data_IF_443922667222
#
_entry.id   IF_443922667222
#
_cell.length_a   1.000
_cell.length_b   1.000
_cell.length_c   1.000
_cell.angle_alpha   90.00
_cell.angle_beta   90.00
_cell.angle_gamma   90.00
#
_symmetry.space_group_name_H-M   'P 1'
#
loop_
_entity.id
_entity.type
_entity.pdbx_description
1 polymer ?
#
# COMPACT_ATOMS: atom_id res chain seq x y z
N UNK A 1 19.01 10.61 -12.74
CA UNK A 1 19.63 9.36 -12.30
C UNK A 1 18.33 8.49 -12.01
N UNK A 2 18.45 7.11 -11.71
CA UNK A 2 17.11 7.01 -11.27
C UNK A 2 17.78 6.00 -10.19
N UNK A 3 17.98 6.35 -8.98
CA UNK A 3 18.27 5.28 -7.20
C UNK A 3 17.19 4.41 -7.74
N UNK A 4 17.54 2.91 -7.93
CA UNK A 4 16.95 1.64 -7.84
C UNK A 4 16.77 1.37 -9.07
N UNK A 5 16.93 1.67 -10.13
CA UNK A 5 16.71 1.17 -11.47
C UNK A 5 17.03 -0.09 -11.88
N UNK A 6 18.09 -0.46 -11.03
CA UNK A 6 18.32 -1.97 -10.98
C UNK A 6 17.93 -3.10 -9.92
N UNK A 7 16.97 -2.32 -9.16
CA UNK A 7 16.33 -3.39 -7.94
C UNK A 7 15.60 -4.16 -8.78
N UNK A 8 15.51 -5.39 -8.05
CA UNK A 8 14.64 -6.09 -8.54
C UNK A 8 12.95 -5.87 -8.28
N UNK A 9 12.98 -4.98 -6.83
CA UNK A 9 11.61 -4.23 -6.07
C UNK A 9 11.77 -3.04 -6.68
N UNK A 10 10.19 -2.95 -6.94
CA UNK A 10 9.49 -1.36 -7.32
C UNK A 10 9.05 -0.69 -5.78
N UNK A 11 9.48 0.04 -5.56
CA UNK A 11 9.49 1.24 -4.35
C UNK A 11 8.20 2.26 -4.32
N UNK A 12 7.56 2.36 -3.85
CA UNK A 12 6.16 3.16 -3.07
C UNK A 12 6.56 4.83 -3.14
N UNK A 13 6.51 6.05 -3.50
CA UNK A 13 6.60 7.07 -3.09
C UNK A 13 6.14 7.43 -2.12
N UNK A 14 4.73 7.36 -1.47
CA UNK A 14 3.99 8.06 -0.07
C UNK A 14 4.51 6.81 1.10
N UNK A 15 5.35 6.19 1.10
CA UNK A 15 5.80 5.53 1.98
C UNK A 15 7.80 5.45 2.45
N UNK A 16 8.08 6.79 2.29
CA UNK A 16 9.49 6.79 2.29
C UNK A 16 10.33 5.27 1.41
N UNK A 17 9.75 4.86 0.42
CA UNK A 17 10.10 4.02 -0.32
C UNK A 17 10.14 2.99 0.10
N UNK A 18 9.34 2.55 0.94
CA UNK A 18 8.52 0.63 0.71
C UNK A 18 8.24 0.10 -0.31
N UNK A 19 9.03 -1.10 -0.26
CA UNK A 19 8.51 -2.04 -1.37
C UNK A 19 7.46 -2.15 -1.71
N UNK A 20 6.90 -1.90 -3.26
CA UNK A 20 5.05 -2.22 -3.70
C UNK A 20 4.95 -3.49 -2.94
N UNK A 21 5.57 -4.29 -2.91
CA UNK A 21 4.89 -5.87 -2.73
C UNK A 21 4.71 -5.79 -0.98
N UNK A 22 4.89 -4.27 -0.41
CA UNK A 22 5.23 -4.46 0.96
C UNK A 22 3.22 -4.20 1.23
N UNK A 23 3.17 -3.08 0.53
CA UNK A 23 1.03 -3.05 -0.07
C UNK A 23 0.68 -4.27 -0.72
N UNK A 24 1.16 -4.41 -1.59
CA UNK A 24 0.51 -5.05 -3.01
C UNK A 24 0.50 -6.81 -2.47
N UNK A 25 1.41 -6.97 -1.83
CA UNK A 25 1.69 -8.49 -1.01
C UNK A 25 2.73 -9.06 -2.46
N UNK A 26 3.31 -10.31 -1.92
CA UNK A 26 3.65 -10.86 -3.09
C UNK A 26 2.64 -12.32 -2.93
N UNK A 27 2.29 -11.94 -4.18
CA UNK A 27 1.57 -13.19 -5.39
C UNK A 27 2.09 -14.66 -4.82
N UNK A 28 3.65 -14.81 -4.35
CA UNK A 28 4.40 -15.86 -4.41
C UNK A 28 4.75 -16.37 -2.87
N UNK A 29 4.08 -15.43 -1.49
CA UNK A 29 4.04 -15.44 -0.58
C UNK A 29 2.14 -15.97 0.40
N UNK A 30 1.95 -14.56 -0.26
CA UNK A 30 0.18 -14.83 -0.39
C UNK A 30 -1.06 -15.31 -0.83
N UNK A 31 -1.04 -15.18 -2.38
CA UNK A 31 -1.76 -15.17 -3.18
C UNK A 31 -1.08 -16.22 -4.23
N UNK A 32 -0.99 -18.15 -4.08
CA UNK A 32 -0.75 -18.75 -4.84
C UNK A 32 -1.28 -18.55 -6.27
N UNK A 33 -0.34 -18.27 -7.60
CA UNK A 33 -0.61 -18.22 -8.68
C UNK A 33 -1.40 -19.59 -9.20
N UNK A 34 -1.73 -21.02 -8.18
CA UNK A 34 -2.41 -21.73 -8.71
C UNK A 34 -2.93 -22.15 -7.70
N UNK A 35 -4.59 -21.52 -7.83
CA UNK A 35 -5.59 -21.90 -6.72
C UNK A 35 -5.05 -23.29 -5.84
N UNK A 36 -5.57 -23.78 -4.61
CA UNK A 36 -5.01 -24.65 -4.34
C UNK A 36 -3.96 -25.26 -3.99
N UNK A 37 -2.85 -24.77 -4.45
CA UNK A 37 -1.20 -25.41 -3.93
C UNK A 37 -1.05 -24.71 -2.47
N UNK A 38 -1.46 -24.09 -2.00
CA UNK A 38 -1.38 -23.77 -0.76
C UNK A 38 -2.76 -22.56 0.10
N UNK A 39 -3.22 -23.41 0.22
CA UNK A 39 -4.67 -23.48 1.02
C UNK A 39 -4.53 -22.43 2.55
N UNK A 40 -3.63 -22.89 2.87
CA UNK A 40 -3.06 -22.31 4.75
C UNK A 40 -2.74 -21.00 4.40
N UNK A 41 -2.10 -20.59 3.67
CA UNK A 41 -1.81 -19.50 2.94
C UNK A 41 -2.54 -18.13 2.70
N UNK A 42 -3.36 -18.76 1.49
CA UNK A 42 -4.53 -17.92 1.36
C UNK A 42 -5.25 -17.82 2.30
N UNK A 43 -5.40 -18.75 3.39
CA UNK A 43 -6.66 -18.57 4.66
C UNK A 43 -6.22 -17.71 5.75
N UNK A 44 -4.76 -17.54 6.04
CA UNK A 44 -4.42 -16.79 6.56
C UNK A 44 -3.97 -15.10 5.79
N UNK A 45 -4.31 -14.73 4.90
CA UNK A 45 -3.94 -13.45 4.04
C UNK A 45 -5.21 -12.45 4.58
N UNK A 46 -6.36 -12.91 4.85
CA UNK A 46 -7.25 -12.07 5.49
C UNK A 46 -7.01 -11.54 6.67
N UNK A 47 -5.97 -12.32 7.73
CA UNK A 47 -5.39 -11.20 8.82
C UNK A 47 -4.24 -10.63 8.84
N UNK A 48 -4.40 -9.72 7.96
CA UNK A 48 -3.13 -8.29 7.89
C UNK A 48 -4.52 -7.40 7.30
N UNK A 49 -5.40 -7.85 7.02
CA UNK A 49 -6.08 -6.12 6.53
C UNK A 49 -7.27 -6.24 8.01
N UNK A 50 -7.42 -5.40 8.77
CA UNK A 50 -8.47 -5.51 9.66
C UNK A 50 -9.60 -6.03 9.40
N UNK A 51 -10.14 -5.73 8.23
CA UNK A 51 -11.91 -5.85 7.71
C UNK A 51 -11.60 -7.63 7.31
N UNK A 52 -10.73 -8.31 6.88
CA UNK A 52 -10.96 -9.52 6.53
C UNK A 52 -10.38 -9.38 5.28
N UNK A 53 -9.99 -8.23 4.60
CA UNK A 53 -10.10 -8.38 2.93
C UNK A 53 -8.79 -9.17 2.69
N UNK A 54 -9.37 -9.58 1.41
CA UNK A 54 -8.45 -9.99 0.64
C UNK A 54 -7.66 -8.67 -0.31
N UNK A 55 -6.69 -9.08 -0.66
CA UNK A 55 -6.08 -7.71 -1.65
C UNK A 55 -4.65 -6.86 -1.43
N UNK A 56 -4.59 -6.14 -1.87
CA UNK A 56 -3.45 -4.84 -1.30
C UNK A 56 -4.06 -5.11 0.63
N UNK A 57 -3.01 -4.35 1.70
CA UNK A 57 -2.58 -3.98 2.71
C UNK A 57 -3.40 -2.82 2.47
N UNK A 58 -4.85 -2.42 3.16
CA UNK A 58 -5.37 -1.08 3.86
C UNK A 58 -4.50 -0.65 4.39
N UNK A 59 -4.54 0.73 4.48
CA UNK A 59 -3.90 1.73 5.68
C UNK A 59 -3.92 1.52 6.94
N UNK A 60 -5.07 1.03 7.35
CA UNK A 60 -5.92 0.17 8.99
C UNK A 60 -4.56 -0.95 9.58
N UNK A 61 -4.13 -1.64 8.23
CA UNK A 61 -3.06 -2.77 8.56
C UNK A 61 -1.79 -1.32 9.74
N UNK A 62 -1.55 -0.41 9.40
CA UNK A 62 -0.31 0.64 10.59
C UNK A 62 -0.96 1.68 10.60
N UNK A 63 -2.18 2.38 10.08
CA UNK A 63 -2.60 3.10 10.64
C UNK A 63 -3.76 3.46 11.63
N UNK A 64 -3.70 4.41 12.53
CA UNK A 64 -5.35 4.36 12.75
C UNK A 64 -5.93 5.75 11.62
N UNK A 65 -7.49 4.98 11.48
CA UNK A 65 -7.83 5.09 10.35
C UNK A 65 -9.41 5.93 10.53
N UNK A 66 -9.71 6.59 9.89
CA UNK A 66 -11.60 7.28 9.70
C UNK A 66 -12.47 5.93 9.16
N UNK A 67 -14.16 6.15 9.62
CA UNK A 67 -14.85 4.96 8.92
C UNK A 67 -14.85 4.67 7.55
N UNK A 68 -14.16 5.59 6.71
CA UNK A 68 -13.70 5.26 5.14
C UNK A 68 -12.67 4.78 5.09
N UNK A 69 -12.18 4.05 6.01
CA UNK A 69 -10.37 3.21 5.79
C UNK A 69 -9.26 4.29 5.30
N UNK A 70 -9.46 5.52 5.86
CA UNK A 70 -8.39 6.76 5.30
C UNK A 70 -7.57 7.36 6.20
N UNK A 71 -6.13 7.93 6.37
CA UNK A 71 -5.79 7.69 7.76
C UNK A 71 -5.73 8.53 8.22
N UNK A 72 -5.66 9.42 9.49
CA UNK A 72 -5.97 11.33 10.12
C UNK A 72 -5.22 11.87 9.48
N UNK A 73 -4.03 11.27 9.07
CA UNK A 73 -2.55 11.99 8.33
C UNK A 73 -2.45 12.77 7.00
N UNK A 74 -3.78 12.20 6.71
CA UNK A 74 -3.76 12.32 4.42
C UNK A 74 -5.22 13.55 4.45
N UNK A 75 -4.71 14.61 5.15
CA UNK A 75 -4.84 16.41 5.33
C UNK A 75 -4.87 16.90 4.02
N UNK A 76 -5.37 16.84 3.48
CA UNK A 76 -5.63 17.51 2.09
C UNK A 76 -7.09 17.18 1.52
N UNK A 77 -7.74 18.91 1.21
CA UNK A 77 -9.02 19.07 1.63
C UNK A 77 -9.70 18.35 0.43
N UNK A 78 -9.01 18.32 -0.75
CA UNK A 78 -9.68 17.98 -2.10
C UNK A 78 -8.82 17.07 -2.84
N UNK A 79 -8.63 16.26 -3.51
CA UNK A 79 -7.67 15.43 -4.38
C UNK A 79 -8.68 15.23 -6.22
N UNK A 80 -8.12 16.07 -7.29
CA UNK A 80 -8.89 16.05 -8.58
C UNK A 80 -10.29 16.41 -8.25
N UNK A 81 -10.63 17.41 -7.24
CA UNK A 81 -12.02 17.64 -6.62
C UNK A 81 -13.14 16.28 -6.18
N UNK A 82 -12.29 15.73 -5.48
CA UNK A 82 -12.45 14.17 -4.77
C UNK A 82 -12.38 15.12 -3.35
N UNK A 83 -13.15 14.43 -2.65
CA UNK A 83 -12.59 14.67 -0.67
C UNK A 83 -11.87 13.41 -0.36
N UNK A 84 -10.26 13.65 -0.49
CA UNK A 84 -9.65 12.54 -0.06
C UNK A 84 -10.11 12.11 1.65
N UNK A 85 -10.76 12.05 2.62
CA UNK A 85 -10.74 12.42 3.82
C UNK A 85 -12.33 10.96 3.58
N UNK A 86 -13.15 11.29 2.64
CA UNK A 86 -13.86 10.70 2.35
C UNK A 86 -14.35 9.40 1.58
N UNK A 87 -13.17 9.62 0.43
CA UNK A 87 -13.14 8.14 -0.58
C UNK A 87 -11.64 7.68 -0.68
N UNK A 88 -11.69 6.33 -0.12
CA UNK A 88 -10.47 5.36 0.03
C UNK A 88 -9.72 5.62 -1.03
N UNK A 89 -10.64 5.45 -2.23
CA UNK A 89 -9.67 5.51 -3.74
C UNK A 89 -9.20 6.70 -4.24
N UNK A 90 -10.03 7.12 -3.85
CA UNK A 90 -8.85 8.79 -4.21
C UNK A 90 -7.88 9.09 -2.80
N UNK A 91 -7.79 8.60 -2.12
CA UNK A 91 -6.81 8.99 -0.66
C UNK A 91 -6.00 7.91 -1.36
N UNK A 92 -5.71 6.58 -1.93
CA UNK A 92 -4.58 5.78 -2.84
C UNK A 92 -4.51 6.44 -3.26
N UNK A 93 -5.58 7.12 -4.75
CA UNK A 93 -4.75 7.37 -6.09
C UNK A 93 -3.67 8.44 -5.55
N UNK A 94 -3.98 9.77 -4.80
CA UNK A 94 -3.19 11.00 -4.17
C UNK A 94 -1.94 9.91 -3.71
N UNK A 95 -1.95 9.33 -3.05
CA UNK A 95 -0.54 8.55 -2.34
C UNK A 95 0.26 8.33 -3.00
N UNK A 96 -0.54 7.91 -4.31
CA UNK A 96 0.92 7.64 -5.29
C UNK A 96 0.98 8.24 -6.67
N UNK A 97 0.32 9.57 -6.88
CA UNK A 97 0.73 10.63 -7.69
C UNK A 97 0.99 11.51 -7.17
N UNK A 98 1.23 12.02 -5.50
CA UNK A 98 1.36 13.26 -4.99
C UNK A 98 2.97 13.02 -4.45
N UNK A 99 3.40 11.84 -4.12
CA UNK A 99 4.23 11.62 -2.68
C UNK A 99 5.60 12.06 -4.09
N UNK A 100 6.66 12.37 -3.34
CA UNK A 100 8.00 12.49 -3.67
C UNK A 100 8.35 10.77 -4.14
N UNK A 101 8.86 10.74 -4.95
CA UNK A 101 9.76 8.94 -5.20
C UNK A 101 11.36 9.05 -4.84
N UNK A 102 11.53 8.41 -3.41
CA UNK A 102 12.44 8.31 -2.38
C UNK A 102 13.05 7.36 -3.45
N UNK A 103 12.66 6.23 -4.01
CA UNK A 103 13.59 5.00 -5.13
C UNK A 103 14.20 4.02 -3.49
N UNK A 104 13.81 4.12 -2.86
CA UNK A 104 13.85 2.70 -1.87
C UNK A 104 15.87 3.13 -1.19
N UNK A 105 15.65 4.63 -1.01
CA UNK A 105 16.83 5.47 -1.12
C UNK A 105 16.85 5.27 0.52
N UNK A 106 18.29 4.44 1.34
CA UNK A 106 18.46 4.44 2.71
C UNK A 106 18.87 6.13 2.93
N UNK A 107 17.79 6.40 4.09
CA UNK A 107 18.39 8.08 4.48
C UNK A 107 19.85 8.17 4.81
N UNK A 108 20.56 9.20 4.56
CA UNK A 108 21.89 9.35 4.99
C UNK A 108 21.70 9.17 6.97
N UNK A 109 22.77 8.77 7.62
CA UNK A 109 22.65 8.61 8.48
C UNK A 109 22.89 9.70 9.05
#
# INVERSE_FOLDING_TARGET
>A
NQPGKHSLMRYSKGHAGLACQSCHQSIHGLYPVTPGTDITTYRQAPQYNPDGSHGPFRCAACHEVNENGVPWIADEEEYKGKPIMKDYDTAVSWMHESAPDLGGAIPDE
#
